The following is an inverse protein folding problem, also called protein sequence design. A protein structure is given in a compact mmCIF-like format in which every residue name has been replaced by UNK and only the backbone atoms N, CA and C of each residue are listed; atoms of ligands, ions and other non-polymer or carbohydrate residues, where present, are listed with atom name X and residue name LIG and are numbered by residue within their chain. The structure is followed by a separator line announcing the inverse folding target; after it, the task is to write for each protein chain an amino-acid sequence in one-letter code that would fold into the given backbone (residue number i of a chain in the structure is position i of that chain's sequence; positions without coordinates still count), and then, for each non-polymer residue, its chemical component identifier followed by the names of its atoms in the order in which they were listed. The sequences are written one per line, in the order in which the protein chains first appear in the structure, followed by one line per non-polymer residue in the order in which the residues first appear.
data_IF_076727353953
#
_entry.id   IF_076727353953
#
_cell.length_a   1.000
_cell.length_b   1.000
_cell.length_c   1.000
_cell.angle_alpha   90.00
_cell.angle_beta   90.00
_cell.angle_gamma   90.00
#
_symmetry.space_group_name_H-M   'P 1'
#
loop_
_entity.id
_entity.type
_entity.pdbx_description
1 polymer ?
#
# COMPACT_ATOMS: atom_id res chain seq x y z
N UNK A 1 -4.52 9.75 20.74
CA UNK A 1 -3.79 10.28 21.94
C UNK A 1 -4.01 11.69 21.15
N UNK A 2 -4.17 12.86 21.79
CA UNK A 2 -3.74 14.33 20.95
C UNK A 2 -2.92 15.07 22.45
N UNK A 3 -2.02 15.49 21.93
CA UNK A 3 -0.89 15.90 22.55
C UNK A 3 -1.05 17.45 23.10
N UNK A 4 -1.66 17.52 22.25
CA UNK A 4 -1.96 19.59 22.10
C UNK A 4 -2.30 20.50 21.26
N UNK A 5 -1.94 21.52 21.67
CA UNK A 5 -2.15 22.55 20.10
C UNK A 5 -1.27 22.81 19.39
N UNK A 6 -1.32 22.35 18.04
CA UNK A 6 -0.50 22.22 16.67
C UNK A 6 0.38 23.60 17.19
N UNK A 7 1.86 23.66 17.19
CA UNK A 7 2.35 24.89 17.19
C UNK A 7 2.90 24.96 18.82
N UNK A 8 2.54 24.66 19.47
CA UNK A 8 3.29 24.72 20.98
C UNK A 8 4.64 23.95 21.17
N UNK A 9 5.84 24.54 21.44
CA UNK A 9 7.23 24.11 21.67
C UNK A 9 6.84 22.45 22.34
N UNK A 10 6.17 22.94 23.71
CA UNK A 10 5.60 21.79 24.63
C UNK A 10 5.22 20.79 24.22
N UNK A 11 4.30 20.68 23.10
CA UNK A 11 3.48 19.47 22.66
C UNK A 11 4.35 18.77 21.58
N UNK A 12 5.50 19.33 20.88
CA UNK A 12 6.21 19.14 20.01
C UNK A 12 6.86 18.38 20.48
N UNK A 13 8.00 18.50 22.04
CA UNK A 13 8.86 17.61 22.96
C UNK A 13 7.88 16.50 23.21
N UNK A 14 6.33 16.80 23.42
CA UNK A 14 5.89 15.29 24.07
C UNK A 14 5.93 14.31 23.21
N UNK A 15 5.48 15.03 21.98
CA UNK A 15 5.69 14.27 20.09
C UNK A 15 6.50 13.71 20.02
N UNK A 16 7.85 14.26 20.41
CA UNK A 16 9.23 13.99 19.97
C UNK A 16 9.58 12.70 20.95
N UNK A 17 9.30 12.64 21.87
CA UNK A 17 9.55 11.85 22.86
C UNK A 17 8.61 10.62 22.94
N UNK A 18 7.88 10.64 22.56
CA UNK A 18 6.26 9.78 22.12
C UNK A 18 7.27 8.57 21.39
N UNK A 19 7.34 8.86 20.02
CA UNK A 19 8.31 8.97 19.09
C UNK A 19 9.11 7.92 18.83
N UNK A 20 10.32 8.93 20.30
CA UNK A 20 11.83 8.21 20.47
C UNK A 20 11.44 6.78 21.19
N UNK A 21 10.07 7.05 22.31
CA UNK A 21 10.17 5.41 23.25
C UNK A 21 9.38 4.19 22.34
N UNK A 22 8.25 5.12 21.21
CA UNK A 22 7.51 3.49 20.17
C UNK A 22 9.11 3.04 19.83
N UNK A 23 9.45 3.87 19.07
CA UNK A 23 10.97 3.76 17.80
C UNK A 23 11.97 2.53 18.73
N UNK A 24 12.31 2.86 20.00
CA UNK A 24 13.07 2.12 21.49
C UNK A 24 12.35 0.61 21.16
N UNK A 25 10.90 0.83 21.36
CA UNK A 25 10.28 -0.54 21.84
C UNK A 25 10.57 -1.28 20.76
N UNK A 26 10.28 -0.83 19.12
CA UNK A 26 10.30 -1.64 18.01
C UNK A 26 11.42 -2.04 18.13
N UNK A 27 12.47 -1.39 18.06
CA UNK A 27 14.32 -2.07 18.29
C UNK A 27 14.22 -3.28 19.27
N UNK A 28 14.01 -3.28 20.36
CA UNK A 28 13.74 -3.87 21.51
C UNK A 28 12.77 -5.16 21.46
N UNK A 29 11.84 -5.43 20.51
CA UNK A 29 11.05 -6.48 20.44
C UNK A 29 11.95 -7.52 19.01
N UNK A 30 12.66 -6.33 18.35
CA UNK A 30 13.43 -6.69 17.04
C UNK A 30 14.16 -7.71 17.71
N UNK A 31 15.01 -7.19 18.69
CA UNK A 31 16.07 -8.09 19.07
C UNK A 31 15.91 -8.82 20.05
N UNK A 32 15.05 -9.20 20.64
CA UNK A 32 14.68 -9.68 21.62
C UNK A 32 13.67 -11.72 21.15
N UNK A 33 13.01 -11.20 20.16
CA UNK A 33 12.56 -12.55 19.09
C UNK A 33 13.31 -13.63 19.01
N UNK A 34 13.36 -14.73 19.53
CA UNK A 34 13.96 -15.86 19.55
C UNK A 34 14.08 -16.43 18.16
N UNK A 35 14.99 -17.64 17.60
CA UNK A 35 15.39 -17.29 15.76
C UNK A 35 14.44 -18.42 15.47
N UNK A 36 12.99 -18.56 16.19
CA UNK A 36 12.13 -19.78 15.19
C UNK A 36 10.46 -18.61 14.79
N UNK A 37 10.63 -17.62 14.64
CA UNK A 37 9.54 -16.78 13.39
C UNK A 37 10.53 -16.56 12.24
N UNK A 38 10.22 -18.17 11.64
CA UNK A 38 10.47 -17.60 9.98
C UNK A 38 10.08 -16.57 9.27
N UNK A 39 8.77 -16.63 9.81
CA UNK A 39 8.23 -15.18 9.30
C UNK A 39 8.87 -14.15 9.32
N UNK A 40 10.12 -13.88 9.58
CA UNK A 40 10.95 -13.01 9.31
C UNK A 40 12.08 -12.83 8.85
N UNK A 41 12.12 -13.96 8.23
CA UNK A 41 13.37 -14.08 7.33
C UNK A 41 12.92 -13.68 5.88
N UNK A 42 12.95 -11.71 5.30
CA UNK A 42 13.00 -11.58 3.99
C UNK A 42 14.02 -12.49 3.48
N UNK A 43 13.36 -13.74 2.96
CA UNK A 43 13.31 -14.23 1.85
C UNK A 43 13.24 -13.10 0.76
N UNK A 44 13.95 -12.90 -0.54
CA UNK A 44 13.36 -12.01 -1.32
C UNK A 44 12.35 -12.29 -2.38
N UNK A 45 10.61 -11.59 -1.48
CA UNK A 45 9.52 -12.48 -1.23
C UNK A 45 9.22 -10.98 -2.86
N UNK A 46 8.07 -11.31 -3.79
CA UNK A 46 8.17 -10.48 -4.74
C UNK A 46 6.54 -9.81 -4.33
N UNK A 47 6.06 -8.75 -4.91
CA UNK A 47 4.84 -8.48 -4.86
C UNK A 47 3.95 -9.28 -5.46
N UNK A 48 3.75 -10.19 -6.73
CA UNK A 48 3.27 -11.54 -7.20
C UNK A 48 3.02 -12.23 -6.13
N UNK A 49 4.50 -12.51 -5.35
CA UNK A 49 4.14 -14.28 -4.68
C UNK A 49 3.47 -13.36 -3.11
N UNK A 50 3.62 -12.16 -2.71
CA UNK A 50 3.13 -11.62 -1.55
C UNK A 50 1.30 -11.43 -2.07
N UNK A 51 1.12 -11.06 -3.20
CA UNK A 51 -0.47 -11.05 -3.41
C UNK A 51 -1.19 -12.39 -3.80
N UNK A 52 -0.53 -13.05 -4.31
CA UNK A 52 -0.78 -14.40 -3.79
C UNK A 52 -1.54 -15.23 -2.47
N UNK A 53 0.41 -14.93 -1.97
CA UNK A 53 -0.14 -16.10 0.03
C UNK A 53 -1.29 -15.06 0.30
N UNK A 54 -1.64 -13.64 -0.24
CA UNK A 54 -2.65 -12.87 0.50
C UNK A 54 -3.77 -12.87 0.20
N UNK A 55 -4.37 -13.33 -1.25
CA UNK A 55 -5.38 -13.67 -1.99
C UNK A 55 -6.00 -15.04 -1.64
N UNK A 56 -4.84 -15.96 -1.20
CA UNK A 56 -5.23 -17.75 -0.55
C UNK A 56 -5.84 -17.46 0.47
N UNK A 57 -5.28 -16.50 1.42
CA UNK A 57 -5.98 -16.36 2.65
C UNK A 57 -7.36 -15.42 2.97
N UNK A 58 -7.56 -14.39 2.22
CA UNK A 58 -8.44 -13.56 2.08
C UNK A 58 -9.47 -14.52 1.76
N UNK A 59 -9.31 -15.24 0.37
CA UNK A 59 -10.61 -16.66 0.14
C UNK A 59 -11.22 -17.38 1.45
N UNK A 60 -10.30 -17.41 2.54
CA UNK A 60 -10.60 -18.57 3.40
C UNK A 60 -10.90 -17.42 4.72
N UNK A 61 -10.51 -16.02 5.01
CA UNK A 61 -10.95 -15.35 6.12
C UNK A 61 -12.22 -14.50 5.80
N UNK A 62 -12.42 -13.98 4.41
CA UNK A 62 -13.91 -13.10 4.38
C UNK A 62 -15.01 -14.58 3.70
N UNK A 63 -14.73 -15.71 3.31
CA UNK A 63 -15.27 -17.24 3.76
C UNK A 63 -15.84 -16.56 1.55
N UNK A 64 -17.22 -17.52 1.29
CA UNK A 64 -17.42 -18.18 0.02
C UNK A 64 -18.37 -17.54 -0.63
N UNK A 65 -19.32 -16.20 0.37
CA UNK A 65 -19.99 -15.68 0.56
C UNK A 65 -20.04 -14.45 0.06
N UNK A 66 -18.29 -14.16 0.12
CA UNK A 66 -18.00 -12.71 0.26
C UNK A 66 -17.83 -12.40 -1.03
N UNK A 67 -18.21 -11.25 -1.43
CA UNK A 67 -17.42 -10.40 -2.85
C UNK A 67 -15.70 -9.69 -2.18
N UNK A 68 -15.67 -9.93 -0.96
CA UNK A 68 -14.18 -9.51 -1.06
C UNK A 68 -13.27 -9.74 -1.71
N UNK A 69 -12.91 -10.86 -2.21
CA UNK A 69 -11.97 -11.47 -2.35
C UNK A 69 -11.87 -11.66 -4.13
N UNK A 70 -12.92 -11.07 -4.42
CA UNK A 70 -13.68 -10.73 -6.11
C UNK A 70 -12.90 -8.96 -6.32
N UNK A 71 -13.38 -8.22 -4.86
CA UNK A 71 -12.54 -6.79 -5.50
C UNK A 71 -11.26 -6.83 -4.85
N UNK A 72 -10.96 -7.45 -4.19
CA UNK A 72 -9.38 -7.65 -3.79
C UNK A 72 -8.73 -7.97 -5.02
N UNK A 73 -9.12 -9.36 -5.91
CA UNK A 73 -8.54 -9.62 -6.65
C UNK A 73 -8.57 -8.46 -7.92
N UNK A 74 -9.51 -7.67 -7.95
CA UNK A 74 -9.79 -6.47 -9.09
C UNK A 74 -8.61 -5.15 -9.04
N UNK A 75 -8.70 -4.62 -7.45
CA UNK A 75 -7.25 -3.86 -7.29
C UNK A 75 -6.21 -4.49 -6.94
N UNK A 76 -6.13 -5.30 -7.05
CA UNK A 76 -4.73 -5.78 -6.77
C UNK A 76 -3.93 -5.85 -8.50
N UNK A 77 -5.07 -6.05 -9.04
CA UNK A 77 -4.69 -6.85 -10.75
C UNK A 77 -3.58 -5.58 -11.24
N UNK A 78 -3.70 -3.81 -11.01
CA UNK A 78 -3.05 -3.05 -11.22
C UNK A 78 -1.63 -2.70 -10.81
N UNK A 79 -2.20 -3.32 -9.35
CA UNK A 79 -0.69 -3.81 -8.41
C UNK A 79 0.82 -4.54 -9.03
N UNK A 80 -0.20 -5.88 -9.50
CA UNK A 80 0.39 -7.17 -10.00
C UNK A 80 1.30 -6.59 -11.83
N UNK A 81 0.23 -5.98 -12.37
CA UNK A 81 0.96 -5.64 -13.66
C UNK A 81 1.98 -4.31 -13.63
N UNK A 82 2.21 -3.66 -12.73
CA UNK A 82 3.36 -2.72 -12.42
C UNK A 82 4.26 -3.00 -11.96
N UNK A 83 4.01 -3.86 -10.54
CA UNK A 83 5.13 -4.14 -9.85
C UNK A 83 4.98 -5.63 -9.51
N UNK A 84 4.71 -6.35 -10.16
CA UNK A 84 4.41 -8.20 -9.77
C UNK A 84 5.77 -8.86 -9.81
N UNK A 85 6.98 -8.45 -10.24
CA UNK A 85 8.10 -8.64 -9.96
C UNK A 85 9.27 -8.19 -8.99
N UNK A 86 8.52 -7.12 -8.68
CA UNK A 86 9.47 -6.45 -7.67
C UNK A 86 9.48 -6.59 -6.71
N UNK A 87 10.61 -6.73 -5.96
CA UNK A 87 10.39 -7.02 -4.37
C UNK A 87 9.58 -6.00 -3.62
N UNK A 88 9.44 -7.20 -2.46
CA UNK A 88 8.16 -6.23 -1.57
C UNK A 88 8.78 -5.47 -0.97
N UNK A 89 10.01 -5.74 -0.03
CA UNK A 89 10.66 -4.74 0.28
C UNK A 89 11.26 -3.60 -0.03
N UNK A 90 11.40 -3.18 -1.85
CA UNK A 90 11.44 -2.39 -2.77
C UNK A 90 10.24 -0.98 -2.67
N UNK A 91 8.96 -1.91 -2.13
CA UNK A 91 7.57 -1.74 -2.57
C UNK A 91 7.35 0.31 -1.26
N UNK A 92 6.75 0.75 -1.89
CA UNK A 92 6.80 2.21 -1.34
C UNK A 92 6.00 3.13 -1.77
N UNK A 93 5.96 4.22 -0.78
CA UNK A 93 4.75 5.14 -1.20
C UNK A 93 4.49 5.50 -2.73
N UNK A 94 5.60 5.94 -3.31
CA UNK A 94 5.64 6.18 -4.54
C UNK A 94 5.17 5.42 -5.60
N UNK A 95 5.39 4.19 -5.17
CA UNK A 95 4.63 2.98 -6.61
C UNK A 95 3.42 3.29 -6.09
N UNK A 96 2.98 3.03 -4.61
CA UNK A 96 1.22 3.52 -4.74
C UNK A 96 0.30 4.54 -5.73
N UNK A 97 1.20 5.64 -5.58
CA UNK A 97 1.34 7.01 -6.49
C UNK A 97 1.47 6.12 -7.79
N UNK A 98 2.03 5.74 -8.32
CA UNK A 98 2.10 5.31 -9.74
C UNK A 98 0.97 4.75 -10.33
N UNK A 99 0.65 3.37 -8.99
CA UNK A 99 -0.07 2.64 -9.01
C UNK A 99 -2.18 3.24 -9.80
N UNK A 100 -1.75 4.08 -8.67
CA UNK A 100 -3.48 5.11 -8.69
C UNK A 100 -2.98 5.75 -9.67
N UNK A 101 -2.25 6.42 -10.59
CA UNK A 101 -2.00 6.94 -11.91
C UNK A 101 -2.17 5.95 -13.14
N UNK A 102 -1.86 4.99 -12.77
CA UNK A 102 -2.14 3.75 -13.53
C UNK A 102 -3.68 3.22 -13.57
N UNK A 103 -4.48 3.18 -12.90
CA UNK A 103 -5.58 3.14 -12.70
C UNK A 103 -6.86 3.94 -13.22
N UNK A 104 -6.22 5.22 -13.27
CA UNK A 104 -7.03 6.19 -13.75
C UNK A 104 -6.98 6.01 -15.35
N UNK A 105 -5.69 6.10 -15.85
CA UNK A 105 -4.97 5.91 -16.78
C UNK A 105 -5.77 4.62 -18.10
N UNK A 106 -5.95 3.75 -16.74
CA UNK A 106 -6.83 2.20 -17.74
C UNK A 106 -8.42 2.39 -17.38
N UNK A 107 -8.95 3.37 -16.89
CA UNK A 107 -10.16 3.20 -17.16
C UNK A 107 -10.72 4.13 -17.62
N UNK A 108 -9.82 5.71 -18.13
CA UNK A 108 -10.42 7.06 -19.23
C UNK A 108 -10.26 5.85 -20.81
N UNK A 109 -9.74 4.80 -20.87
CA UNK A 109 -9.96 4.31 -22.27
C UNK A 109 -11.43 3.89 -22.10
N UNK A 110 -12.04 3.15 -20.92
CA UNK A 110 -13.16 2.52 -21.35
C UNK A 110 -13.94 3.48 -21.28
N UNK A 111 -13.87 4.79 -20.51
CA UNK A 111 -15.05 5.94 -20.85
C UNK A 111 -15.19 6.19 -21.57
N UNK A 112 -13.89 6.84 -22.78
CA UNK A 112 -13.65 6.85 -24.23
C UNK A 112 -13.89 6.39 -25.56
N UNK A 113 -15.31 5.98 -26.15
CA UNK A 113 -15.48 5.65 -27.08
C UNK A 113 -15.88 7.36 -27.31
N UNK A 114 -14.49 7.49 -28.38
CA UNK A 114 -14.52 9.02 -28.91
C UNK A 114 -13.47 10.29 -28.02
N UNK A 115 -12.14 10.27 -28.53
CA UNK A 115 -11.32 11.08 -28.23
C UNK A 115 -11.32 12.21 -28.81
N UNK A 116 -11.85 12.17 -29.84
CA UNK A 116 -11.35 13.64 -31.61
C UNK A 116 -11.99 14.92 -31.55
N UNK A 117 -12.92 15.40 -30.21
CA UNK A 117 -13.47 16.44 -30.08
C UNK A 117 -13.44 17.02 -28.65
N UNK A 118 -12.57 17.79 -28.06
CA UNK A 118 -12.28 18.15 -27.23
C UNK A 118 -11.18 19.34 -26.91
N UNK A 119 -10.67 19.55 -27.92
CA UNK A 119 -8.90 20.48 -27.88
C UNK A 119 -9.48 21.06 -29.27
N UNK A 120 -10.53 21.89 -29.87
CA UNK A 120 -10.22 22.50 -31.07
C UNK A 120 -11.49 23.87 -30.59
N UNK A 121 -11.43 24.27 -29.08
CA UNK A 121 -12.27 25.69 -29.04
C UNK A 121 -10.84 26.89 -28.23
N UNK A 122 -9.92 27.33 -29.05
CA UNK A 122 -9.79 28.60 -28.94
C UNK A 122 -10.57 29.07 -30.06
N UNK A 123 -11.45 30.49 -29.97
CA UNK A 123 -10.88 31.84 -29.63
C UNK A 123 -11.00 32.69 -29.25
N UNK A 124 -10.16 33.91 -28.75
CA UNK A 124 -10.59 35.10 -28.47
C UNK A 124 -10.68 35.42 -26.82
#
# INVERSE_FOLDING_TARGET
MYLGRYGDPKTNERYARLIAEIAAQKQRIQQTAPASSEFGKTTDLTIGELILAYLNFAENYYGKDSREPLGLKLALRSVNTLYGSALANDFGPKSLKAIRQHMISVEYPLAMGAPEMRNSLKPF
#
